data_IF_725407634123
#
_entry.id   IF_725407634123
#
_cell.length_a   1.000
_cell.length_b   1.000
_cell.length_c   1.000
_cell.angle_alpha   90.00
_cell.angle_beta   90.00
_cell.angle_gamma   90.00
#
_symmetry.space_group_name_H-M   'P 1'
#
loop_
_entity.id
_entity.type
_entity.pdbx_description
1 polymer ?
#
# COMPACT_ATOMS: atom_id res chain seq x y z
N UNK A 1 -23.91 9.30 -0.15
CA UNK A 1 -23.44 7.89 -0.51
C UNK A 1 -22.26 7.34 -0.16
N UNK A 2 -21.59 6.59 0.84
CA UNK A 2 -20.45 5.88 1.73
C UNK A 2 -19.79 4.94 0.70
N UNK A 3 -18.14 4.80 1.12
CA UNK A 3 -17.65 4.01 0.57
C UNK A 3 -18.51 2.65 0.39
N UNK A 4 -18.34 1.80 -0.28
CA UNK A 4 -18.84 0.30 0.59
C UNK A 4 -18.13 -0.76 1.11
N UNK A 5 -18.00 -1.60 1.79
CA UNK A 5 -17.35 -2.67 2.60
C UNK A 5 -16.34 -3.19 2.37
N UNK A 6 -16.39 -3.64 1.03
CA UNK A 6 -14.81 -4.12 0.24
C UNK A 6 -14.21 -2.68 -0.21
N UNK A 7 -14.58 -1.33 -0.21
CA UNK A 7 -13.50 -0.14 -0.62
C UNK A 7 -13.35 0.08 0.50
N UNK A 8 -13.87 0.29 1.37
CA UNK A 8 -13.08 0.20 3.12
C UNK A 8 -12.35 -0.32 3.43
N UNK A 9 -12.45 -1.98 3.18
CA UNK A 9 -11.53 -3.08 3.64
C UNK A 9 -10.41 -2.63 2.76
N UNK A 10 -10.28 -2.61 1.32
CA UNK A 10 -8.84 -2.59 0.33
C UNK A 10 -8.45 -0.79 0.93
N UNK A 11 -9.18 0.26 1.31
CA UNK A 11 -8.15 1.02 2.50
C UNK A 11 -7.91 0.48 3.22
N UNK A 12 -8.40 0.11 4.15
CA UNK A 12 -7.65 -0.77 5.39
C UNK A 12 -6.56 -1.21 5.51
N UNK A 13 -6.57 -1.95 4.28
CA UNK A 13 -4.81 -2.83 3.94
C UNK A 13 -3.93 -1.76 3.23
N UNK A 14 -4.36 -0.66 2.38
CA UNK A 14 -4.03 -0.02 2.11
C UNK A 14 -2.78 1.71 3.24
N UNK A 15 -3.81 1.51 4.26
CA UNK A 15 -3.62 2.48 5.11
C UNK A 15 -2.75 1.99 6.28
N UNK A 16 -3.37 0.36 6.70
CA UNK A 16 -1.98 -0.64 7.58
C UNK A 16 -0.56 -0.47 6.78
N UNK A 17 -0.37 -0.59 5.63
CA UNK A 17 0.95 -0.53 4.83
C UNK A 17 1.54 0.54 4.56
N UNK A 18 0.89 1.33 4.60
CA UNK A 18 1.55 3.33 4.68
C UNK A 18 1.62 3.65 5.96
N UNK A 19 1.17 2.99 6.45
CA UNK A 19 1.71 3.58 7.98
C UNK A 19 3.21 3.24 8.65
N UNK A 20 3.93 1.62 8.04
CA UNK A 20 4.73 0.89 7.81
C UNK A 20 5.83 1.65 6.93
N UNK A 21 5.69 2.32 5.95
CA UNK A 21 6.22 3.09 4.85
C UNK A 21 6.71 4.50 5.84
N UNK A 22 5.52 5.06 6.09
CA UNK A 22 5.80 6.59 6.82
C UNK A 22 6.63 6.58 8.28
N UNK A 23 6.71 5.68 9.00
CA UNK A 23 7.52 4.79 10.21
C UNK A 23 8.67 4.58 9.32
N UNK A 24 8.45 3.62 8.76
CA UNK A 24 9.68 2.87 8.43
C UNK A 24 11.01 4.02 7.55
N UNK A 25 10.32 5.11 7.29
CA UNK A 25 11.38 6.68 6.78
C UNK A 25 11.71 7.27 7.84
N UNK A 26 11.51 7.38 9.11
CA UNK A 26 12.01 7.66 9.86
C UNK A 26 12.15 9.23 10.45
N UNK A 27 13.38 9.53 10.32
CA UNK A 27 13.30 11.16 10.40
C UNK A 27 13.69 11.88 8.86
N UNK A 28 13.45 11.28 7.84
CA UNK A 28 13.91 11.90 5.95
C UNK A 28 12.52 12.35 6.14
N UNK A 29 13.01 13.69 5.40
CA UNK A 29 12.24 14.50 4.84
C UNK A 29 11.40 14.04 3.62
N UNK A 30 9.73 14.23 3.63
CA UNK A 30 9.20 13.77 2.90
C UNK A 30 7.63 15.45 3.05
N UNK A 31 7.23 15.26 1.87
CA UNK A 31 5.83 16.25 2.07
C UNK A 31 4.71 15.41 1.81
N UNK A 32 4.36 14.30 1.27
CA UNK A 32 3.19 13.58 1.33
C UNK A 32 3.54 12.16 0.60
N UNK A 33 2.94 11.17 1.52
CA UNK A 33 3.34 9.78 1.07
C UNK A 33 1.60 9.59 0.97
N UNK A 34 1.13 8.95 -0.35
CA UNK A 34 -0.27 7.99 -0.80
C UNK A 34 0.28 6.53 -1.09
N UNK A 35 -0.66 5.96 -0.95
CA UNK A 35 -0.79 4.60 -1.95
C UNK A 35 -2.15 4.31 -2.67
N UNK A 36 -2.22 4.49 -4.16
CA UNK A 36 -3.01 4.41 -5.41
C UNK A 36 -3.56 3.14 -4.79
N UNK A 37 -4.35 2.24 -5.26
CA UNK A 37 -4.79 0.71 -5.09
C UNK A 37 -6.13 0.17 -5.92
N UNK A 38 -5.94 -0.93 -6.69
CA UNK A 38 -7.09 -1.34 -7.40
C UNK A 38 -6.83 -2.68 -7.14
N UNK A 39 -8.07 -3.85 -7.18
CA UNK A 39 -8.43 -4.85 -6.94
C UNK A 39 -9.19 -5.69 -8.14
N UNK A 40 -8.86 -7.00 -7.92
CA UNK A 40 -9.85 -7.73 -8.87
C UNK A 40 -10.58 -9.03 -7.95
N UNK A 41 -11.89 -8.89 -8.24
CA UNK A 41 -12.39 -9.89 -7.10
C UNK A 41 -13.43 -11.20 -8.22
N UNK A 42 -13.19 -12.03 -7.16
CA UNK A 42 -14.07 -13.39 -7.68
C UNK A 42 -15.26 -12.73 -8.55
N UNK A 43 -15.42 -13.68 -9.46
CA UNK A 43 -16.74 -13.63 -10.30
C UNK A 43 -18.41 -13.87 -9.68
N UNK A 44 -17.92 -14.93 -8.50
CA UNK A 44 -18.97 -15.68 -8.24
C UNK A 44 -19.04 -15.44 -6.71
N UNK A 45 -20.15 -15.59 -6.52
CA UNK A 45 -20.01 -15.93 -4.77
C UNK A 45 -19.05 -16.84 -4.05
N UNK A 46 -18.22 -17.37 -2.96
CA UNK A 46 -18.19 -15.16 -2.06
C UNK A 46 -17.46 -14.78 -3.01
N UNK A 47 -17.60 -12.86 -3.55
CA UNK A 47 -16.72 -12.47 -4.36
C UNK A 47 -15.82 -11.76 -3.66
N UNK A 48 -14.48 -12.87 -3.05
CA UNK A 48 -13.54 -12.55 -2.04
C UNK A 48 -12.28 -11.79 -3.11
N UNK A 49 -11.31 -11.05 -2.53
CA UNK A 49 -10.71 -10.42 -3.36
C UNK A 49 -9.66 -11.52 -3.86
N UNK A 50 -9.07 -11.27 -4.84
CA UNK A 50 -8.22 -11.94 -6.11
C UNK A 50 -6.81 -12.01 -5.85
N UNK A 51 -6.92 -10.30 -6.56
CA UNK A 51 -5.29 -9.76 -6.49
C UNK A 51 -6.14 -8.38 -6.21
N UNK A 52 -4.72 -7.66 -5.66
CA UNK A 52 -4.96 -6.11 -5.34
C UNK A 52 -3.49 -5.60 -5.95
N UNK A 53 -3.39 -4.43 -6.23
CA UNK A 53 -2.39 -4.01 -6.88
C UNK A 53 -2.10 -2.44 -6.34
N UNK A 54 -0.92 -2.38 -5.61
CA UNK A 54 -0.47 -0.97 -5.11
C UNK A 54 0.57 0.04 -5.52
N UNK A 55 0.31 1.04 -5.97
CA UNK A 55 1.43 2.38 -6.06
C UNK A 55 1.61 3.09 -5.10
N UNK A 56 3.06 2.98 -4.47
CA UNK A 56 3.08 3.67 -3.40
C UNK A 56 3.92 5.04 -4.02
N UNK A 57 3.34 6.23 -3.80
CA UNK A 57 4.27 7.38 -3.89
C UNK A 57 4.00 7.69 -2.45
N UNK A 58 5.83 8.82 -2.63
CA UNK A 58 6.32 9.41 -2.12
C UNK A 58 6.98 10.28 -2.54
N UNK A 59 6.74 11.48 -2.18
CA UNK A 59 7.27 12.75 -2.69
C UNK A 59 7.97 13.49 -1.22
N UNK A 60 9.39 13.48 -2.01
CA UNK A 60 10.44 13.88 -0.43
C UNK A 60 11.68 13.40 -1.39
N UNK A 61 13.23 14.06 -0.22
CA UNK A 61 14.14 13.61 -0.64
C UNK A 61 14.63 12.15 0.14
N UNK A 62 14.11 11.50 -0.36
CA UNK A 62 14.05 10.04 0.20
C UNK A 62 14.40 8.42 -1.24
N UNK A 63 15.54 7.90 -0.73
CA UNK A 63 15.67 6.85 -1.48
C UNK A 63 14.52 6.40 -1.89
N UNK A 64 14.48 5.98 -3.14
CA UNK A 64 13.78 4.83 -3.62
C UNK A 64 13.96 3.50 -3.42
N UNK A 65 14.73 2.92 -3.10
CA UNK A 65 15.89 1.59 -2.59
C UNK A 65 15.28 1.67 -1.19
N UNK A 66 15.26 2.69 0.05
CA UNK A 66 14.40 2.25 0.97
C UNK A 66 12.91 2.30 1.02
N UNK A 67 12.56 3.24 0.12
CA UNK A 67 10.82 2.43 0.28
C UNK A 67 10.85 1.51 -0.45
N UNK A 68 11.40 0.72 -1.27
CA UNK A 68 10.70 -0.01 -1.64
C UNK A 68 11.33 -1.42 -0.68
N UNK A 69 12.19 -1.35 0.32
CA UNK A 69 12.07 -2.53 1.08
C UNK A 69 11.84 -2.15 2.09
N UNK A 70 10.84 -0.64 2.21
CA UNK A 70 10.08 -0.94 3.43
C UNK A 70 8.61 -1.35 3.31
N UNK A 71 8.10 -1.28 1.90
CA UNK A 71 7.29 -1.99 1.52
C UNK A 71 7.33 -3.09 1.15
N UNK A 72 8.36 -3.89 0.93
CA UNK A 72 8.50 -5.47 0.92
C UNK A 72 8.30 -6.06 2.32
N UNK A 73 8.90 -5.30 3.19
CA UNK A 73 8.49 -5.83 4.87
C UNK A 73 7.16 -5.81 5.00
N UNK A 74 6.51 -4.63 5.23
CA UNK A 74 5.30 -4.18 5.02
C UNK A 74 4.31 -5.32 4.56
N UNK A 75 4.56 -5.61 3.50
CA UNK A 75 3.99 -6.85 2.93
C UNK A 75 4.46 -8.40 3.39
N UNK A 76 5.62 -8.36 3.55
CA UNK A 76 6.32 -9.88 3.95
C UNK A 76 5.97 -10.32 5.49
N UNK A 77 5.85 -9.26 6.22
CA UNK A 77 5.22 -9.61 7.72
C UNK A 77 5.04 -8.32 8.52
N UNK A 78 5.27 -7.25 8.30
CA UNK A 78 4.10 -5.99 9.38
C UNK A 78 2.89 -5.76 8.92
N UNK A 79 2.15 -5.44 8.08
CA UNK A 79 1.32 -5.61 7.86
C UNK A 79 0.13 -6.30 8.27
N UNK A 80 -0.29 -6.01 9.34
CA UNK A 80 -1.32 -6.53 10.16
C UNK A 80 -2.84 -7.06 9.49
N UNK A 81 -3.59 -5.81 8.64
CA UNK A 81 -4.35 -6.10 7.98
C UNK A 81 -4.12 -6.91 6.69
N UNK A 82 -3.22 -7.37 5.82
CA UNK A 82 -3.09 -8.18 4.68
C UNK A 82 -2.43 -9.27 5.54
N UNK A 83 -1.76 -9.38 6.34
CA UNK A 83 -1.54 -10.50 6.65
C UNK A 83 -3.06 -11.06 7.37
N UNK A 84 -4.10 -10.45 7.85
CA UNK A 84 -5.60 -11.13 8.27
C UNK A 84 -5.99 -11.99 7.69
N UNK A 85 -6.30 -11.81 6.10
CA UNK A 85 -6.55 -12.12 5.04
C UNK A 85 -6.38 -13.32 3.82
N UNK A 86 -6.94 -13.52 2.90
CA UNK A 86 -6.69 -15.20 2.81
C UNK A 86 -5.36 -15.18 1.67
N UNK A 87 -4.17 -15.78 1.99
CA UNK A 87 -2.63 -15.63 1.67
C UNK A 87 -2.94 -16.12 0.41
N UNK A 88 -3.83 -16.68 -0.32
CA UNK A 88 -3.89 -16.93 -1.84
C UNK A 88 -4.11 -15.47 -2.75
N UNK A 89 -4.46 -14.41 -1.61
CA UNK A 89 -5.20 -13.08 -2.60
C UNK A 89 -3.39 -12.56 -2.78
N UNK A 90 -3.21 -12.08 -4.42
CA UNK A 90 -1.87 -11.67 -5.09
C UNK A 90 -2.02 -10.61 -4.96
N UNK A 91 -0.81 -9.89 -4.03
CA UNK A 91 -0.74 -8.11 -3.74
C UNK A 91 0.85 -7.65 -5.06
N UNK A 92 0.58 -7.59 -5.48
CA UNK A 92 1.16 -6.66 -6.95
C UNK A 92 1.95 -5.02 -6.15
N UNK A 93 3.02 -4.53 -5.99
CA UNK A 93 2.95 -3.36 -5.65
C UNK A 93 4.20 -2.94 -6.44
N UNK A 94 4.36 -1.46 -6.58
CA UNK A 94 5.65 -0.75 -7.48
C UNK A 94 5.65 0.41 -6.15
N UNK A 95 6.90 1.26 -6.61
CA UNK A 95 7.02 2.64 -5.38
C UNK A 95 7.28 3.49 -7.16
N UNK A 96 7.03 4.77 -6.44
CA UNK A 96 7.35 5.92 -7.15
C UNK A 96 7.88 7.42 -5.98
N UNK A 97 8.89 7.42 -6.65
CA UNK A 97 9.53 8.86 -5.61
C UNK A 97 9.65 9.95 -6.37
N UNK A 98 9.18 10.54 -5.81
CA UNK A 98 9.78 12.31 -6.65
C UNK A 98 10.07 13.06 -5.57
N UNK A 99 11.20 13.92 -6.07
CA UNK A 99 11.74 14.84 -5.70
C UNK A 99 10.76 16.11 -5.71
N UNK A 100 11.09 16.95 -4.36
CA UNK A 100 10.48 18.03 -3.66
C UNK A 100 10.46 19.89 -5.04
N UNK A 101 11.52 19.40 -5.60
CA UNK A 101 11.95 20.55 -6.71
C UNK A 101 11.44 20.34 -7.71
N UNK A 102 9.83 19.71 -7.76
CA UNK A 102 9.30 19.66 -9.50
C UNK A 102 8.08 19.96 -9.08
N UNK A 103 7.77 21.62 -8.37
CA UNK A 103 6.56 22.00 -7.94
C UNK A 103 7.19 23.81 -8.00
#
# INVERSE_FOLDING_TARGET
SGPSPMQLTLQMVGACSLVDVVVGLKNRPFTAAWVEMDSVRAGESPRRFTSMTMVYHVKGDVPKKLVERVVAKSHEKYCSVSNSLDPSITIDWRVEVQSSSDG
#
